data_IF_213032955604
#
_entry.id   IF_213032955604
#
_cell.length_a   1.000
_cell.length_b   1.000
_cell.length_c   1.000
_cell.angle_alpha   90.00
_cell.angle_beta   90.00
_cell.angle_gamma   90.00
#
_symmetry.space_group_name_H-M   'P 1'
#
loop_
_entity.id
_entity.type
_entity.pdbx_description
1 polymer ?
#
# COMPACT_ATOMS: atom_id res chain seq x y z
N UNK A 1 19.57 2.94 8.17
CA UNK A 1 17.87 2.88 8.27
C UNK A 1 17.30 4.59 8.16
N UNK A 2 16.84 4.87 7.17
CA UNK A 2 16.30 6.44 7.02
C UNK A 2 14.84 6.08 8.42
N UNK A 3 15.45 7.29 9.10
CA UNK A 3 14.25 7.60 10.44
C UNK A 3 13.52 8.43 9.48
N UNK A 4 12.42 8.71 8.62
CA UNK A 4 11.40 9.15 8.19
C UNK A 4 10.47 9.69 9.32
N UNK A 5 10.56 10.84 9.57
CA UNK A 5 9.86 11.59 10.69
C UNK A 5 8.10 11.17 9.94
N UNK A 6 7.03 11.26 11.31
CA UNK A 6 5.94 11.27 10.85
C UNK A 6 5.51 12.33 9.75
N UNK A 7 5.87 13.47 9.83
CA UNK A 7 5.11 14.46 9.43
C UNK A 7 5.75 13.89 7.97
N UNK A 8 6.57 13.75 7.43
CA UNK A 8 6.94 13.32 6.12
C UNK A 8 6.16 12.69 5.68
N UNK A 9 5.68 10.97 6.09
CA UNK A 9 5.06 10.69 5.64
C UNK A 9 3.38 11.17 5.60
N UNK A 10 2.53 11.93 6.40
CA UNK A 10 1.24 12.25 6.60
C UNK A 10 1.12 13.48 5.00
N UNK A 11 2.62 13.52 4.72
CA UNK A 11 2.33 14.91 3.25
C UNK A 11 2.61 14.05 2.47
N UNK A 12 3.26 12.46 2.26
CA UNK A 12 3.63 11.77 0.93
C UNK A 12 2.66 11.06 0.75
N UNK A 13 1.83 10.44 1.38
CA UNK A 13 0.66 9.51 2.03
C UNK A 13 -0.70 10.03 1.94
N UNK A 14 -1.69 9.02 1.18
CA UNK A 14 -3.16 9.25 1.67
C UNK A 14 -3.28 9.20 2.60
N UNK A 15 -4.44 9.75 3.21
CA UNK A 15 -4.98 9.79 4.18
C UNK A 15 -5.34 8.02 5.02
N UNK A 16 -5.52 7.66 4.06
CA UNK A 16 -6.20 5.97 4.26
C UNK A 16 -4.94 5.62 4.35
N UNK A 17 -3.97 5.36 3.36
CA UNK A 17 -2.87 4.84 2.81
C UNK A 17 -1.71 4.98 4.65
N UNK A 18 -1.69 6.24 5.28
CA UNK A 18 -1.12 6.67 6.23
C UNK A 18 -1.76 5.69 7.06
N UNK A 19 -2.97 5.81 7.46
CA UNK A 19 -3.69 4.89 8.87
C UNK A 19 -3.49 3.72 8.86
N UNK A 20 -3.47 3.01 7.54
CA UNK A 20 -3.08 1.63 7.29
C UNK A 20 -1.45 1.29 7.59
N UNK A 21 -0.84 2.15 6.80
CA UNK A 21 0.90 1.72 7.14
C UNK A 21 1.68 2.20 7.97
N UNK A 22 1.18 3.03 8.56
CA UNK A 22 1.73 3.27 9.89
C UNK A 22 0.86 4.08 11.21
N UNK A 23 -0.34 3.81 10.94
CA UNK A 23 -1.10 3.44 12.04
C UNK A 23 -1.56 2.18 12.41
N UNK A 24 -1.68 1.20 11.97
CA UNK A 24 -1.74 -0.09 11.42
C UNK A 24 -3.75 -0.48 11.28
N UNK A 25 -4.03 0.49 10.89
CA UNK A 25 -5.41 0.51 10.52
C UNK A 25 -5.74 -0.58 9.39
N UNK A 26 -6.91 -0.78 9.45
CA UNK A 26 -7.57 -2.10 7.66
C UNK A 26 -8.24 -1.21 6.80
N UNK A 27 -8.29 -0.97 5.55
CA UNK A 27 -9.19 -0.75 4.56
C UNK A 27 -10.75 -0.66 4.59
N UNK A 28 -11.65 -0.19 4.82
CA UNK A 28 -12.78 -1.05 4.32
C UNK A 28 -12.90 -2.19 3.09
N UNK A 29 -13.88 -3.20 3.38
CA UNK A 29 -13.58 -4.49 2.90
C UNK A 29 -14.69 -4.40 1.13
N UNK A 30 -13.59 -4.75 -0.04
CA UNK A 30 -14.04 -4.26 -1.26
C UNK A 30 -13.72 -2.79 -2.04
N UNK A 31 -13.15 -2.21 -1.21
CA UNK A 31 -12.73 -0.41 -1.51
C UNK A 31 -11.11 -0.57 -1.75
N UNK A 32 -10.53 -1.55 -1.58
CA UNK A 32 -9.12 -1.19 -1.66
C UNK A 32 -9.14 -0.72 -3.49
N UNK A 33 -8.10 0.24 -3.91
CA UNK A 33 -7.64 0.42 -5.12
C UNK A 33 -7.55 -0.68 -6.16
N UNK A 34 -6.66 -1.58 -5.23
CA UNK A 34 -5.86 -2.85 -6.55
C UNK A 34 -6.80 -4.88 -5.96
N UNK A 35 -8.14 -4.02 -5.44
CA UNK A 35 -9.32 -5.36 -5.40
C UNK A 35 -9.84 -6.16 -6.42
N UNK A 36 -9.89 -5.35 -7.18
CA UNK A 36 -10.36 -5.75 -8.63
C UNK A 36 -9.23 -5.91 -9.72
N UNK A 37 -7.89 -5.30 -8.98
CA UNK A 37 -7.09 -5.10 -10.21
C UNK A 37 -6.45 -6.28 -10.99
N UNK A 38 -6.45 -6.64 -12.07
CA UNK A 38 -5.79 -7.81 -12.96
C UNK A 38 -4.72 -7.45 -13.57
N UNK A 39 -4.13 -6.49 -13.78
CA UNK A 39 -3.29 -5.85 -14.71
C UNK A 39 -1.44 -6.69 -14.36
N UNK A 40 -0.97 -6.97 -15.06
CA UNK A 40 0.22 -7.75 -15.41
C UNK A 40 0.93 -6.66 -14.63
N UNK A 41 1.65 -6.92 -13.62
CA UNK A 41 2.91 -5.84 -13.06
C UNK A 41 3.85 -6.75 -11.67
N UNK A 42 4.11 -5.45 -10.75
CA UNK A 42 5.07 -5.91 -9.06
C UNK A 42 3.92 -4.76 -8.86
N UNK A 43 3.51 -5.37 -7.44
CA UNK A 43 2.90 -4.45 -6.39
C UNK A 43 4.02 -4.14 -5.15
N UNK A 44 4.48 -2.64 -5.37
CA UNK A 44 5.36 -2.28 -5.03
C UNK A 44 4.77 -1.48 -3.27
N UNK A 45 5.89 -1.63 -2.34
CA UNK A 45 5.51 -1.02 -0.83
C UNK A 45 5.22 0.62 -0.84
N UNK A 46 4.07 0.90 -1.09
CA UNK A 46 3.90 2.75 -1.13
C UNK A 46 4.73 3.24 0.05
N UNK A 47 5.06 3.11 0.74
CA UNK A 47 6.50 3.64 1.69
C UNK A 47 8.01 3.87 0.77
N UNK A 48 8.60 2.61 0.50
CA UNK A 48 9.60 2.65 0.29
C UNK A 48 10.10 1.83 -1.19
N UNK A 49 8.95 1.90 -1.72
CA UNK A 49 8.71 1.27 -3.26
C UNK A 49 9.64 0.07 -3.49
N UNK A 50 9.79 -0.72 -2.22
CA UNK A 50 10.35 -1.96 -2.60
C UNK A 50 9.23 -2.84 -2.99
N UNK A 51 9.97 -4.30 -4.29
CA UNK A 51 8.85 -5.18 -4.32
C UNK A 51 8.28 -5.69 -3.31
N UNK A 52 7.06 -6.42 -3.58
CA UNK A 52 6.56 -6.90 -2.76
C UNK A 52 5.88 -8.21 -3.25
N UNK A 53 4.92 -7.88 -4.40
CA UNK A 53 4.67 -9.18 -4.61
C UNK A 53 4.30 -9.03 -6.41
N UNK A 54 4.36 -10.36 -6.97
CA UNK A 54 3.81 -9.89 -8.64
C UNK A 54 2.48 -10.36 -8.51
N UNK A 55 2.03 -10.07 -9.80
CA UNK A 55 0.55 -9.63 -10.13
C UNK A 55 0.44 -11.21 -10.61
N UNK A 56 0.59 -12.07 -11.17
CA UNK A 56 0.56 -13.56 -11.38
C UNK A 56 0.03 -14.37 -10.20
N UNK A 57 0.51 -14.28 -8.73
CA UNK A 57 0.75 -14.55 -7.68
C UNK A 57 -0.85 -14.13 -6.80
N UNK A 58 -1.17 -12.53 -7.66
CA UNK A 58 -2.82 -12.77 -6.97
C UNK A 58 -3.98 -13.39 -7.60
N UNK A 59 -4.69 -14.01 -6.85
CA UNK A 59 -6.02 -14.35 -6.90
C UNK A 59 -7.44 -13.98 -6.51
N UNK A 60 -8.11 -14.04 -6.86
CA UNK A 60 -9.64 -13.51 -6.38
C UNK A 60 -10.47 -14.30 -5.20
N UNK A 61 -10.27 -13.34 -3.74
CA UNK A 61 -10.48 -14.02 -2.84
C UNK A 61 -12.01 -13.42 -2.24
#
# INVERSE_FOLDING_TARGET
MNHSNKQQWQTKLSPEAYRVTREGGTEPPFTGQYYLNKDAGIYHCICCDEPLFHADQKYDS
#
